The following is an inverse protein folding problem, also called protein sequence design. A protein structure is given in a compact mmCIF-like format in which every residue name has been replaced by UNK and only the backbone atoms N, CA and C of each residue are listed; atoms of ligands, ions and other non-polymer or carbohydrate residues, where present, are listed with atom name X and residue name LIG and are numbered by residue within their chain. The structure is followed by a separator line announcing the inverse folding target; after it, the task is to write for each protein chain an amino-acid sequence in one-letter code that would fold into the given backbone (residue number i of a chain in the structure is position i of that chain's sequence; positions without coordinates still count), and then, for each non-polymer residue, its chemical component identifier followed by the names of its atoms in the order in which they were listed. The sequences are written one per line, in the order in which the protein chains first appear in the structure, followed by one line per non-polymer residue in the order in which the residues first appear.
data_IF_551361602628
#
_entry.id   IF_551361602628
#
_cell.length_a   1.000
_cell.length_b   1.000
_cell.length_c   1.000
_cell.angle_alpha   90.00
_cell.angle_beta   90.00
_cell.angle_gamma   90.00
#
_symmetry.space_group_name_H-M   'P 1'
#
loop_
_entity.id
_entity.type
_entity.pdbx_description
1 polymer ?
#
# COMPACT_ATOMS: atom_id res chain seq x y z
N UNK A 1 3.32 -10.13 -37.53
CA UNK A 1 3.00 -9.36 -37.47
C UNK A 1 3.35 -8.27 -38.87
N UNK A 2 2.11 -7.42 -39.31
CA UNK A 2 2.57 -6.90 -40.57
C UNK A 2 3.06 -5.62 -39.87
N UNK A 3 4.00 -4.88 -40.61
CA UNK A 3 4.69 -3.29 -40.59
C UNK A 3 3.52 -2.62 -40.72
N UNK A 4 2.15 -2.21 -41.17
CA UNK A 4 1.26 -1.35 -41.30
C UNK A 4 0.95 -1.59 -39.56
N UNK A 5 0.80 -3.03 -39.46
CA UNK A 5 0.23 -3.04 -37.84
C UNK A 5 0.94 -2.50 -36.68
N UNK A 6 2.28 -2.95 -36.78
CA UNK A 6 3.46 -1.95 -35.86
C UNK A 6 2.97 -0.55 -35.98
N UNK A 7 3.01 -0.20 -37.09
CA UNK A 7 2.73 1.60 -37.39
C UNK A 7 1.76 2.10 -36.69
N UNK A 8 0.75 1.32 -37.33
CA UNK A 8 -0.73 1.43 -36.44
C UNK A 8 -0.41 1.78 -34.97
N UNK A 9 0.06 0.52 -34.07
CA UNK A 9 0.35 0.76 -32.91
C UNK A 9 1.07 1.51 -32.19
N UNK A 10 2.26 1.55 -32.81
CA UNK A 10 3.03 2.61 -32.56
C UNK A 10 2.86 4.37 -33.16
N UNK A 11 2.06 4.45 -33.75
CA UNK A 11 1.09 5.84 -33.88
C UNK A 11 0.04 5.99 -32.70
N UNK A 12 -0.79 5.03 -32.38
CA UNK A 12 -1.70 5.20 -31.16
C UNK A 12 -1.17 5.01 -29.94
N UNK A 13 -0.15 4.97 -29.49
CA UNK A 13 1.17 5.16 -28.60
C UNK A 13 0.98 5.98 -28.42
N UNK A 14 1.94 7.06 -29.17
CA UNK A 14 2.25 8.69 -29.27
C UNK A 14 1.11 9.62 -29.03
N UNK A 15 -0.04 9.35 -29.69
CA UNK A 15 -1.10 10.05 -29.27
C UNK A 15 -1.84 10.00 -28.28
N UNK A 16 -1.90 8.54 -27.89
CA UNK A 16 -2.82 8.21 -25.99
C UNK A 16 -1.47 8.19 -25.65
N UNK A 17 0.17 8.61 -25.72
CA UNK A 17 0.94 8.50 -24.38
C UNK A 17 0.71 9.77 -23.40
N UNK A 18 0.25 11.38 -23.88
CA UNK A 18 -0.25 12.28 -23.22
C UNK A 18 -1.38 12.36 -22.47
N UNK A 19 -2.26 11.65 -22.76
CA UNK A 19 -3.61 11.22 -21.99
C UNK A 19 -3.46 10.44 -21.14
N UNK A 20 -2.58 9.05 -21.32
CA UNK A 20 -2.41 8.14 -20.22
C UNK A 20 -1.55 8.96 -19.37
N UNK A 21 -0.31 9.22 -19.58
CA UNK A 21 0.34 10.08 -18.37
C UNK A 21 -0.39 10.85 -17.66
N UNK A 22 -1.48 11.94 -18.79
CA UNK A 22 -2.29 12.91 -17.85
C UNK A 22 -2.92 12.28 -16.74
N UNK A 23 -3.63 11.28 -16.80
CA UNK A 23 -4.44 10.61 -16.44
C UNK A 23 -3.86 9.26 -15.04
N UNK A 24 -2.75 8.73 -15.45
CA UNK A 24 -2.06 8.68 -14.31
C UNK A 24 -1.16 9.20 -13.10
N UNK A 25 -0.95 10.80 -13.62
CA UNK A 25 -0.41 11.79 -13.14
C UNK A 25 -1.82 12.04 -12.03
N UNK A 26 -2.95 12.52 -12.58
CA UNK A 26 -4.24 12.77 -12.18
C UNK A 26 -4.62 11.83 -10.85
N UNK A 27 -4.15 10.29 -11.40
CA UNK A 27 -4.62 8.92 -10.34
C UNK A 27 -3.61 9.13 -9.29
N UNK A 28 -2.49 9.36 -9.33
CA UNK A 28 -1.15 9.56 -8.29
C UNK A 28 -1.58 10.74 -7.29
N UNK A 29 -1.74 11.92 -8.19
CA UNK A 29 -1.85 13.28 -7.06
C UNK A 29 -3.63 12.91 -6.09
N UNK A 30 -4.70 12.06 -6.71
CA UNK A 30 -5.39 11.86 -6.07
C UNK A 30 -5.32 10.93 -5.35
N UNK A 31 -4.01 9.74 -5.33
CA UNK A 31 -4.38 9.02 -4.31
C UNK A 31 -3.19 9.48 -3.34
N UNK A 32 -2.31 10.49 -3.63
CA UNK A 32 -1.67 10.99 -2.69
C UNK A 32 -2.78 11.55 -1.35
N UNK A 33 -3.58 12.54 -2.11
CA UNK A 33 -4.50 13.22 -1.34
C UNK A 33 -5.47 12.31 -0.61
N UNK A 34 -5.80 10.78 -0.78
CA UNK A 34 -6.82 9.95 0.06
C UNK A 34 -5.69 9.35 0.96
N UNK A 35 -4.18 9.32 0.38
CA UNK A 35 -3.67 8.69 1.39
C UNK A 35 -3.24 9.44 2.27
N UNK A 36 -3.21 10.32 1.92
CA UNK A 36 -2.68 11.99 3.17
C UNK A 36 -3.94 12.18 4.13
N UNK A 37 -4.91 12.07 3.60
CA UNK A 37 -6.12 11.61 4.54
C UNK A 37 -6.25 11.00 5.19
N UNK A 38 -6.08 9.56 4.90
CA UNK A 38 -5.51 8.37 5.83
C UNK A 38 -4.97 8.53 6.83
N UNK A 39 -3.30 9.39 6.62
CA UNK A 39 -2.27 9.17 7.04
C UNK A 39 -2.36 10.18 8.18
N UNK A 40 -3.33 11.19 8.01
CA UNK A 40 -3.58 12.46 8.62
C UNK A 40 -4.74 12.23 9.78
N UNK A 41 -5.40 10.76 9.92
CA UNK A 41 -6.10 10.52 10.60
C UNK A 41 -7.20 11.33 10.43
N UNK A 42 -7.74 11.82 9.65
CA UNK A 42 -9.49 12.74 9.61
C UNK A 42 -10.22 11.09 10.08
N UNK A 43 -11.61 11.33 10.60
CA UNK A 43 -12.50 10.45 11.09
C UNK A 43 -12.99 9.02 10.36
N UNK A 44 -13.13 9.70 8.94
CA UNK A 44 -12.85 8.52 8.08
C UNK A 44 -12.63 7.07 7.97
N UNK A 45 -12.85 6.35 7.46
CA UNK A 45 -13.17 4.29 7.67
C UNK A 45 -12.29 4.36 5.96
N UNK A 46 -11.47 3.56 5.94
CA UNK A 46 -11.12 3.01 4.81
C UNK A 46 -10.96 1.28 4.88
N UNK A 47 -11.56 0.66 3.66
CA UNK A 47 -11.32 -1.04 3.85
C UNK A 47 -10.41 -0.65 2.29
N UNK A 48 -8.85 -1.04 2.57
CA UNK A 48 -8.04 -1.59 1.75
C UNK A 48 -7.88 -3.18 1.37
N UNK A 49 -8.52 -3.43 0.35
CA UNK A 49 -8.69 -5.37 -0.29
C UNK A 49 -7.38 -5.09 -1.11
N UNK A 50 -6.48 -6.32 -1.03
CA UNK A 50 -5.86 -6.83 -1.89
C UNK A 50 -6.19 -8.60 -2.22
N UNK A 51 -5.66 -8.89 -3.19
CA UNK A 51 -5.88 -10.49 -4.28
C UNK A 51 -5.09 -11.27 -2.96
N UNK A 52 -6.02 -12.12 -2.71
CA UNK A 52 -5.48 -13.14 -1.63
C UNK A 52 -4.90 -13.14 -0.23
N UNK A 53 -5.63 -11.87 0.20
CA UNK A 53 -5.49 -11.24 1.87
C UNK A 53 -6.80 -11.08 2.41
N UNK A 54 -7.37 -10.97 3.61
CA UNK A 54 -8.24 -10.58 4.19
C UNK A 54 -8.25 -9.10 4.13
N UNK A 55 -9.89 -8.49 3.86
CA UNK A 55 -9.56 -6.79 3.74
C UNK A 55 -9.37 -6.13 5.15
N UNK A 56 -8.49 -5.08 4.92
CA UNK A 56 -7.91 -4.36 6.14
C UNK A 56 -8.55 -3.38 6.09
N UNK A 57 -9.12 -2.82 7.72
CA UNK A 57 -9.60 -1.60 8.10
C UNK A 57 -8.54 -0.47 8.61
N UNK A 58 -8.54 0.55 7.81
CA UNK A 58 -7.71 1.56 8.14
C UNK A 58 -8.46 2.93 8.68
N UNK A 59 -8.22 3.44 9.46
CA UNK A 59 -8.64 4.30 10.48
C UNK A 59 -7.38 5.40 11.25
N UNK A 60 -7.39 6.47 11.38
CA UNK A 60 -6.67 7.24 11.96
C UNK A 60 -5.02 7.00 12.14
N UNK A 61 -4.67 6.27 10.95
CA UNK A 61 -3.67 5.64 10.73
C UNK A 61 -3.51 4.21 11.32
N UNK A 62 -4.37 3.64 12.23
CA UNK A 62 -4.39 2.19 12.70
C UNK A 62 -5.18 1.53 11.87
N UNK A 63 -4.25 0.35 11.50
CA UNK A 63 -4.59 -0.97 11.26
C UNK A 63 -5.75 -1.50 11.83
N UNK A 64 -7.12 -2.45 10.94
CA UNK A 64 -7.31 -3.44 12.01
C UNK A 64 -7.66 -4.66 11.07
N UNK A 65 -7.93 -5.84 11.29
CA UNK A 65 -8.64 -6.97 10.58
C UNK A 65 -9.60 -7.93 11.88
N UNK A 66 -10.89 -8.01 10.89
CA UNK A 66 -12.00 -8.99 10.72
C UNK A 66 -11.50 -10.52 11.13
N UNK A 67 -11.76 -11.12 11.96
CA UNK A 67 -11.55 -12.84 11.53
C UNK A 67 -11.28 -13.16 10.21
N UNK A 68 -10.54 -14.26 10.36
CA UNK A 68 -10.41 -15.21 8.81
C UNK A 68 -11.57 -15.05 7.93
N UNK A 69 -12.74 -15.57 8.74
CA UNK A 69 -13.88 -16.21 8.01
C UNK A 69 -15.47 -14.82 7.97
N UNK A 70 -14.76 -13.59 8.51
CA UNK A 70 -16.01 -12.24 8.58
C UNK A 70 -15.05 -11.37 7.59
N UNK A 71 -16.03 -10.68 6.80
CA UNK A 71 -15.82 -9.46 5.90
C UNK A 71 -15.92 -7.86 7.09
N UNK A 72 -14.93 -6.84 7.00
CA UNK A 72 -15.57 -5.53 7.07
C UNK A 72 -17.03 -5.52 6.95
N UNK A 73 -18.13 -5.15 8.10
CA UNK A 73 -19.15 -4.19 7.87
C UNK A 73 -19.01 -3.05 7.55
N UNK A 74 -19.56 -2.67 6.14
CA UNK A 74 -19.67 -1.20 5.84
C UNK A 74 -20.31 -0.10 6.71
N UNK A 75 -18.71 0.90 6.48
CA UNK A 75 -19.07 1.79 7.80
C UNK A 75 -20.25 2.53 6.69
N UNK A 76 -20.88 3.03 8.06
CA UNK A 76 -22.01 4.16 8.31
C UNK A 76 -21.86 5.59 7.79
N UNK A 77 -20.38 6.09 8.19
CA UNK A 77 -19.57 7.04 8.24
C UNK A 77 -20.11 7.67 9.96
N UNK A 78 -20.92 6.84 11.23
CA UNK A 78 -20.19 7.12 12.31
C UNK A 78 -18.49 6.90 12.73
N UNK A 79 -18.07 6.27 11.95
CA UNK A 79 -16.51 6.13 12.46
C UNK A 79 -16.49 4.86 13.19
N UNK A 80 -17.12 4.17 13.70
CA UNK A 80 -17.43 3.15 14.19
C UNK A 80 -17.15 1.86 13.46
N UNK A 81 -15.87 0.81 13.19
CA UNK A 81 -15.55 0.04 12.58
C UNK A 81 -15.87 -1.49 13.24
N UNK A 82 -16.53 -2.19 12.62
CA UNK A 82 -17.33 -3.54 12.89
C UNK A 82 -17.07 -4.36 11.85
N UNK A 83 -16.54 -5.57 12.33
CA UNK A 83 -16.94 -6.94 11.27
C UNK A 83 -18.32 -7.44 11.11
N UNK A 84 -19.11 -8.25 10.41
CA UNK A 84 -20.24 -8.73 10.01
C UNK A 84 -20.24 -9.49 11.30
N UNK A 85 -21.71 -9.59 11.49
CA UNK A 85 -22.18 -10.09 13.03
C UNK A 85 -21.70 -9.52 14.03
N UNK A 86 -21.64 -8.11 13.98
CA UNK A 86 -21.15 -6.83 14.89
C UNK A 86 -19.91 -7.44 16.16
N UNK A 87 -18.97 -7.97 15.32
CA UNK A 87 -17.43 -8.43 15.90
C UNK A 87 -17.17 -7.50 16.00
N UNK A 88 -15.98 -7.10 16.92
CA UNK A 88 -14.94 -5.88 16.93
C UNK A 88 -13.67 -6.44 16.81
N UNK A 89 -13.12 -5.41 15.26
CA UNK A 89 -12.04 -5.70 14.80
C UNK A 89 -10.33 -5.68 15.45
N UNK A 90 -9.48 -6.65 15.14
CA UNK A 90 -8.52 -7.04 16.36
C UNK A 90 -7.14 -5.55 15.54
N UNK A 91 -6.72 -5.20 16.58
CA UNK A 91 -5.53 -4.14 15.44
C UNK A 91 -4.65 -5.12 14.74
N UNK A 92 -4.17 -4.47 13.81
CA UNK A 92 -2.79 -4.99 13.10
C UNK A 92 -1.64 -3.73 13.12
N UNK A 93 -0.51 -4.52 13.49
CA UNK A 93 0.53 -3.83 13.44
C UNK A 93 1.15 -2.82 12.25
N UNK A 94 1.23 -4.02 11.23
CA UNK A 94 1.30 -3.33 10.08
C UNK A 94 0.77 -4.39 8.78
N UNK A 95 0.86 -3.71 7.57
CA UNK A 95 0.38 -4.75 6.17
C UNK A 95 1.28 -4.99 5.41
N UNK A 96 1.82 -5.80 5.14
CA UNK A 96 3.12 -6.19 4.62
C UNK A 96 3.49 -6.04 3.39
N UNK A 97 2.24 -6.39 2.57
CA UNK A 97 1.90 -5.65 1.13
C UNK A 97 2.37 -4.08 1.18
N UNK A 98 1.14 -3.57 1.97
CA UNK A 98 1.03 -1.81 2.16
C UNK A 98 2.44 -1.25 2.45
N UNK A 99 2.85 -1.64 3.44
CA UNK A 99 4.29 -1.74 4.30
C UNK A 99 5.57 -1.18 2.85
N UNK A 100 5.19 -2.57 2.07
CA UNK A 100 6.39 -2.52 1.06
C UNK A 100 6.23 -1.41 -0.13
N UNK A 101 4.92 -0.78 -0.51
CA UNK A 101 4.88 0.19 -0.77
C UNK A 101 6.30 1.29 -0.98
N UNK A 102 5.95 1.86 0.83
CA UNK A 102 7.25 3.07 0.47
C UNK A 102 8.23 2.79 1.48
N UNK A 103 8.72 1.09 1.77
CA UNK A 103 10.08 1.13 1.92
C UNK A 103 10.50 0.33 1.38
N UNK A 104 12.30 0.81 1.69
CA UNK A 104 13.59 0.09 1.16
C UNK A 104 13.08 -1.31 1.07
N UNK A 105 14.14 -2.37 0.23
CA UNK A 105 14.48 -3.60 -0.13
C UNK A 105 16.14 -3.65 0.72
N UNK A 106 15.95 -4.28 1.69
CA UNK A 106 17.22 -4.65 2.33
C UNK A 106 17.71 -5.87 2.04
N UNK A 107 18.89 -5.91 1.97
CA UNK A 107 20.03 -7.41 1.49
C UNK A 107 21.26 -7.57 2.88
N UNK A 108 20.98 -8.71 3.72
CA UNK A 108 21.81 -9.18 4.48
C UNK A 108 22.20 -10.72 4.06
N UNK A 109 23.28 -11.42 4.60
CA UNK A 109 23.63 -12.53 4.44
C UNK A 109 22.79 -13.26 3.56
N UNK A 110 22.44 -12.63 1.81
CA UNK A 110 21.76 -13.08 0.66
C UNK A 110 20.25 -13.24 1.04
N UNK A 111 19.84 -12.71 2.12
CA UNK A 111 18.20 -12.25 2.86
C UNK A 111 17.52 -11.05 2.61
N UNK A 112 16.48 -11.52 1.27
CA UNK A 112 16.11 -10.13 1.13
C UNK A 112 14.95 -9.81 1.99
N UNK A 113 14.74 -8.36 2.76
CA UNK A 113 13.59 -8.01 3.25
C UNK A 113 13.04 -6.79 3.16
N UNK A 114 11.94 -6.51 3.69
CA UNK A 114 11.20 -4.95 4.41
C UNK A 114 11.61 -4.90 5.55
N UNK A 115 11.75 -3.56 5.83
CA UNK A 115 11.57 -3.16 7.38
C UNK A 115 9.97 -2.70 7.50
N UNK A 116 9.30 -3.40 8.33
CA UNK A 116 7.86 -2.26 7.99
C UNK A 116 7.63 -1.96 9.26
N UNK A 117 8.43 -1.52 10.60
CA UNK A 117 8.47 -0.53 11.40
C UNK A 117 9.73 0.82 11.28
N UNK A 118 9.19 2.05 11.76
CA UNK A 118 10.47 2.77 11.91
C UNK A 118 11.56 2.28 12.11
N UNK A 119 12.64 2.93 11.07
CA UNK A 119 14.62 2.39 11.21
C UNK A 119 14.43 3.05 12.62
N UNK A 120 15.03 2.08 13.40
CA UNK A 120 15.99 2.42 14.47
C UNK A 120 17.32 2.87 14.19
N UNK A 121 17.99 3.87 13.70
CA UNK A 121 18.76 4.34 13.89
C UNK A 121 19.72 4.16 14.45
N UNK A 122 20.61 2.71 14.52
CA UNK A 122 22.02 2.62 15.22
C UNK A 122 22.75 3.84 15.23
N UNK A 123 24.12 3.44 16.42
CA UNK A 123 25.17 4.45 16.57
C UNK A 123 25.71 4.16 15.46
N UNK A 124 26.62 5.31 15.10
CA UNK A 124 27.34 6.05 13.76
C UNK A 124 27.89 4.60 13.14
N UNK A 125 27.23 4.89 11.51
CA UNK A 125 27.48 4.06 10.57
C UNK A 125 29.13 3.40 10.33
N UNK A 126 28.75 2.38 9.97
CA UNK A 126 30.39 1.61 9.71
C UNK A 126 30.96 2.36 8.48
N UNK A 127 31.99 2.56 8.35
CA UNK A 127 32.57 3.51 7.22
C UNK A 127 32.72 2.79 5.40
N UNK A 128 32.07 1.53 5.48
CA UNK A 128 32.28 0.94 4.68
C UNK A 128 31.08 0.86 3.85
N UNK A 129 30.09 1.74 3.79
CA UNK A 129 28.96 1.95 2.34
C UNK A 129 27.64 1.40 3.09
N UNK A 130 27.71 0.75 4.43
CA UNK A 130 26.19 -0.38 4.56
C UNK A 130 25.71 0.44 5.72
N UNK A 131 24.38 0.01 5.29
CA UNK A 131 23.73 0.86 6.42
C UNK A 131 23.39 -0.39 7.58
N UNK A 132 23.27 0.29 9.19
CA UNK A 132 23.14 -0.60 10.16
C UNK A 132 21.62 0.01 9.88
N UNK A 133 20.65 -1.87 10.35
CA UNK A 133 19.75 -1.49 10.52
C UNK A 133 19.06 -2.30 11.78
N UNK A 134 18.28 -1.59 12.83
CA UNK A 134 17.97 -2.27 13.76
C UNK A 134 16.56 -2.74 14.10
N UNK A 135 15.84 -3.10 12.56
CA UNK A 135 14.95 -3.72 12.59
C UNK A 135 14.89 -5.27 13.22
N UNK A 136 13.88 -5.48 14.42
CA UNK A 136 14.19 -7.09 15.08
C UNK A 136 13.12 -7.66 13.94
N UNK A 137 13.53 -8.76 14.12
CA UNK A 137 12.90 -10.05 12.96
C UNK A 137 11.43 -9.71 13.04
N UNK A 138 10.69 -9.79 14.32
CA UNK A 138 9.48 -9.72 14.13
C UNK A 138 8.64 -8.60 13.00
N UNK A 139 9.62 -7.83 12.96
CA UNK A 139 9.13 -6.21 11.92
C UNK A 139 9.81 -6.68 11.01
N UNK A 140 10.45 -7.64 10.11
CA UNK A 140 10.20 -7.74 8.85
C UNK A 140 9.17 -8.87 8.08
N UNK A 141 9.48 -8.03 6.91
CA UNK A 141 9.01 -9.57 5.73
C UNK A 141 9.87 -9.58 4.59
N UNK A 142 10.18 -10.87 4.51
CA UNK A 142 10.54 -11.50 3.01
C UNK A 142 10.38 -11.16 1.83
N UNK A 143 11.63 -10.77 0.85
CA UNK A 143 10.76 -10.27 -0.45
C UNK A 143 9.71 -11.72 -0.96
N UNK A 144 9.95 -12.60 -1.08
CA UNK A 144 9.68 -13.69 -1.31
C UNK A 144 8.36 -13.52 -0.66
N UNK A 145 7.84 -13.57 0.54
CA UNK A 145 6.71 -13.54 1.10
C UNK A 145 6.08 -12.47 0.62
N UNK A 146 6.02 -11.31 0.22
CA UNK A 146 5.64 -10.30 -0.46
C UNK A 146 5.23 -10.49 -1.72
N UNK A 147 6.41 -10.94 -3.13
CA UNK A 147 5.88 -11.04 -4.37
C UNK A 147 4.58 -12.63 -4.19
N UNK A 148 5.03 -13.33 -3.32
CA UNK A 148 3.85 -14.49 -3.37
C UNK A 148 2.65 -13.99 -2.81
N UNK A 149 2.28 -13.00 -1.97
CA UNK A 149 1.10 -13.07 -1.28
C UNK A 149 0.52 -11.69 -1.86
N UNK A 150 1.23 -10.73 -2.31
CA UNK A 150 0.54 -9.19 -2.77
C UNK A 150 0.61 -9.11 -4.11
N UNK A 151 1.63 -9.59 -4.85
CA UNK A 151 2.05 -9.39 -5.98
C UNK A 151 0.60 -9.99 -6.73
N UNK A 152 0.47 -9.28 -8.29
CA UNK A 152 -0.33 -10.07 -9.49
C UNK A 152 0.63 -11.17 -9.91
N UNK A 153 -0.30 -12.56 -10.36
CA UNK A 153 0.27 -13.16 -11.33
C UNK A 153 1.21 -12.97 -12.44
N UNK A 154 2.54 -13.73 -12.14
CA UNK A 154 3.35 -13.58 -13.55
C UNK A 154 4.20 -12.08 -13.02
N UNK A 155 4.04 -11.14 -12.55
CA UNK A 155 4.41 -9.59 -12.63
C UNK A 155 4.82 -9.10 -10.86
N UNK A 156 6.29 -8.32 -10.89
CA UNK A 156 5.89 -7.64 -9.34
C UNK A 156 4.96 -6.36 -8.97
N UNK A 157 3.72 -6.60 -9.49
CA UNK A 157 2.73 -5.42 -9.27
C UNK A 157 1.95 -5.83 -8.35
N UNK A 158 1.17 -5.09 -7.21
CA UNK A 158 0.45 -5.06 -6.44
C UNK A 158 -0.64 -3.88 -6.60
N UNK A 159 -1.53 -4.75 -6.88
CA UNK A 159 -2.97 -3.71 -6.57
C UNK A 159 -3.61 -3.91 -5.58
N UNK A 160 -3.95 -2.81 -4.62
CA UNK A 160 -4.65 -2.57 -3.64
C UNK A 160 -6.43 -1.62 -4.34
N UNK A 161 -6.96 -2.21 -3.63
CA UNK A 161 -8.36 -1.30 -3.61
C UNK A 161 -8.60 -0.74 -2.56
N UNK A 162 -8.86 0.65 -2.88
CA UNK A 162 -9.40 1.29 -1.32
C UNK A 162 -10.89 1.65 -1.52
N UNK A 163 -11.32 1.47 -0.31
CA UNK A 163 -12.94 2.16 -0.35
C UNK A 163 -12.74 3.08 0.62
N UNK A 164 -12.68 4.06 0.72
CA UNK A 164 -13.06 5.15 1.32
C UNK A 164 -14.74 5.96 1.57
N UNK A 165 -14.84 5.72 3.57
CA UNK A 165 -15.93 6.38 3.85
C UNK A 165 -15.73 7.44 4.78
N UNK A 166 -15.99 8.57 4.12
CA UNK A 166 -16.29 9.93 5.30
C UNK A 166 -16.98 9.67 5.96
N UNK A 167 -16.64 10.47 7.16
CA UNK A 167 -16.96 10.74 8.39
C UNK A 167 -18.31 11.26 7.91
N UNK A 168 -19.38 11.45 8.44
CA UNK A 168 -20.61 11.91 8.41
C UNK A 168 -20.30 14.14 8.90
N UNK A 169 -19.91 14.14 9.56
CA UNK A 169 -19.91 15.22 10.08
C UNK A 169 -18.92 16.07 9.24
N UNK A 170 -18.07 15.44 8.13
CA UNK A 170 -17.21 16.08 6.69
C UNK A 170 -18.51 16.65 5.94
N UNK A 171 -19.07 18.20 6.36
CA UNK A 171 -20.04 18.76 6.15
C UNK A 171 -19.36 19.24 4.51
N UNK A 172 -18.66 18.73 3.90
CA UNK A 172 -17.70 19.22 2.51
C UNK A 172 -17.10 18.31 1.86
N UNK A 173 -18.27 17.45 2.10
CA UNK A 173 -17.96 16.17 0.52
C UNK A 173 -18.13 16.68 -0.83
N UNK A 174 -18.66 17.91 -0.65
CA UNK A 174 -18.72 19.15 -1.64
C UNK A 174 -17.53 19.39 -2.33
N UNK A 175 -16.45 19.93 -1.12
CA UNK A 175 -15.44 20.49 -1.63
C UNK A 175 -14.61 19.42 -1.71
N UNK A 176 -13.72 18.19 -1.48
CA UNK A 176 -13.44 16.68 -2.34
C UNK A 176 -13.19 17.15 -3.70
N UNK A 177 -14.26 17.34 -4.43
CA UNK A 177 -14.53 17.64 -5.55
C UNK A 177 -15.79 17.64 -6.42
N UNK A 178 -16.09 18.80 -6.83
CA UNK A 178 -17.07 18.91 -8.11
C UNK A 178 -17.20 18.09 -8.58
N UNK A 179 -15.88 17.74 -9.61
CA UNK A 179 -15.95 16.31 -10.22
C UNK A 179 -15.76 14.94 -10.07
N UNK A 180 -16.96 14.84 -10.33
CA UNK A 180 -17.56 12.90 -10.30
C UNK A 180 -16.01 12.43 -10.78
N UNK A 181 -14.78 12.56 -10.98
CA UNK A 181 -13.97 11.79 -12.18
C UNK A 181 -12.95 11.10 -11.09
N UNK A 182 -12.75 11.02 -9.74
CA UNK A 182 -11.99 10.53 -8.57
C UNK A 182 -12.18 9.20 -8.56
N UNK A 183 -13.43 8.77 -8.34
CA UNK A 183 -13.69 7.05 -7.68
C UNK A 183 -14.95 7.00 -8.67
N UNK A 184 -15.19 5.51 -8.72
CA UNK A 184 -15.55 5.05 -9.55
C UNK A 184 -16.95 4.66 -9.17
N UNK A 185 -17.15 4.96 -7.14
CA UNK A 185 -18.37 5.34 -7.11
C UNK A 185 -18.30 6.23 -5.78
N UNK A 186 -18.51 6.95 -5.55
CA UNK A 186 -18.75 7.81 -4.59
C UNK A 186 -19.04 7.86 -3.17
N UNK A 187 -19.98 6.73 -2.45
CA UNK A 187 -20.74 5.90 -1.33
C UNK A 187 -20.12 4.85 -1.79
N UNK A 188 -19.59 4.31 -0.90
CA UNK A 188 -18.06 4.64 -0.82
C UNK A 188 -17.06 5.38 -1.84
N UNK A 189 -16.50 6.09 -1.53
CA UNK A 189 -15.28 6.10 -2.75
C UNK A 189 -13.95 4.76 -3.31
N UNK A 190 -14.29 4.76 -4.16
CA UNK A 190 -13.47 3.59 -4.38
C UNK A 190 -12.47 4.14 -5.73
N UNK A 191 -11.26 3.13 -5.42
CA UNK A 191 -10.08 3.67 -6.02
C UNK A 191 -8.86 2.30 -6.50
N UNK A 192 -8.75 2.03 -7.27
CA UNK A 192 -7.52 1.22 -7.51
C UNK A 192 -6.02 2.20 -7.88
N UNK A 193 -5.32 1.37 -6.75
CA UNK A 193 -4.39 1.59 -7.01
C UNK A 193 -2.86 0.74 -7.36
N UNK A 194 -1.62 0.86 -8.15
CA UNK A 194 -1.13 0.16 -8.50
C UNK A 194 0.38 0.44 -8.53
N UNK A 195 1.30 -0.41 -7.61
CA UNK A 195 2.87 -0.33 -7.67
C UNK A 195 3.40 -1.53 -7.48
N UNK A 196 4.56 -1.24 -8.48
CA UNK A 196 5.62 -2.42 -8.07
C UNK A 196 6.62 -2.69 -7.33
N UNK A 197 7.09 -3.84 -6.93
CA UNK A 197 7.41 -4.33 -5.63
C UNK A 197 9.29 -3.94 -6.23
N UNK A 198 10.53 -3.58 -5.35
CA UNK A 198 11.43 -3.96 -6.20
C UNK A 198 12.04 -4.90 -5.54
N UNK A 199 13.02 -4.63 -7.16
CA UNK A 199 13.66 -5.61 -7.32
C UNK A 199 14.88 -5.86 -6.78
N UNK A 200 15.98 -7.16 -6.75
CA UNK A 200 16.61 -7.88 -5.67
C UNK A 200 18.16 -6.68 -5.84
N UNK A 201 18.39 -6.20 -7.18
CA UNK A 201 19.27 -5.18 -7.44
C UNK A 201 19.27 -3.41 -7.39
N UNK A 202 17.41 -3.64 -6.68
CA UNK A 202 17.32 -2.44 -5.54
C UNK A 202 17.95 -2.54 -4.64
N UNK A 203 18.00 -3.50 -3.99
CA UNK A 203 18.08 -3.90 -2.52
C UNK A 203 19.57 -2.88 -1.92
N UNK A 204 19.98 -2.14 -0.77
CA UNK A 204 20.56 -1.56 -0.13
C UNK A 204 21.10 -2.44 0.77
N UNK A 205 22.31 -2.89 0.69
CA UNK A 205 23.25 -3.44 1.90
C UNK A 205 22.64 -3.56 3.21
N UNK A 206 22.57 -4.26 4.18
CA UNK A 206 22.29 -3.84 5.62
C UNK A 206 23.34 -4.57 6.01
N UNK A 207 23.79 -4.48 7.34
CA UNK A 207 24.29 -4.44 8.83
C UNK A 207 23.87 -5.30 9.88
N UNK A 208 22.73 -5.99 10.18
CA UNK A 208 21.88 -6.39 11.27
C UNK A 208 22.55 -5.84 12.80
N UNK A 209 22.07 -5.29 13.31
CA UNK A 209 22.13 -5.22 14.70
C UNK A 209 22.18 -6.21 15.53
N UNK A 210 20.82 -6.58 15.00
CA UNK A 210 20.58 -8.11 15.94
C UNK A 210 20.83 -8.96 15.35
N UNK A 211 22.32 -9.43 15.73
CA UNK A 211 23.00 -10.17 15.64
C UNK A 211 22.98 -11.51 17.00
N UNK A 212 21.96 -12.49 16.22
CA UNK A 212 21.62 -13.81 17.35
C UNK A 212 21.72 -13.52 18.93
N UNK A 213 20.92 -13.74 19.81
CA UNK A 213 21.26 -13.72 21.03
C UNK A 213 20.51 -15.10 21.17
N UNK A 214 20.91 -15.82 20.19
CA UNK A 214 20.90 -17.41 20.18
C UNK A 214 22.08 -17.87 21.14
N UNK A 215 22.74 -18.00 22.51
CA UNK A 215 23.14 -18.97 22.76
C UNK A 215 21.98 -19.77 23.54
#
# INVERSE_FOLDING_TARGET
MNAEAKKKVDVLSEELLPYIIAEQERRTTLYKRIMTAIQNGEKGVTIAELRNKPPLIIRKGLMYRCPANRAPKEPDGSGIIMCEEDIEPTPVMYDSCLSAEDKELYVAENKYFFCNRHKVEGPDLPRNGSTVIGCAPIERTSLNYTTNKCALEDTDDVLVHYRYYPDRTYKFVTELDPDREVCEHWNPCQIGYIYSLPSPDQATIANELWHDYSK
#
